data_IF_022471897931
#
_entry.id   IF_022471897931
#
_cell.length_a   1.000
_cell.length_b   1.000
_cell.length_c   1.000
_cell.angle_alpha   90.00
_cell.angle_beta   90.00
_cell.angle_gamma   90.00
#
_symmetry.space_group_name_H-M   'P 1'
#
loop_
_entity.id
_entity.type
_entity.pdbx_description
1 polymer ?
#
# COMPACT_ATOMS: atom_id res chain seq x y z
N UNK A 1 -17.19 18.47 -14.96
CA UNK A 1 -16.93 17.99 -14.03
C UNK A 1 -16.39 18.04 -12.96
N UNK A 2 -17.03 18.70 -11.71
CA UNK A 2 -16.22 18.92 -10.78
C UNK A 2 -16.90 18.02 -8.87
N UNK A 3 -15.56 17.07 -8.59
CA UNK A 3 -16.28 16.71 -7.57
C UNK A 3 -16.01 17.48 -6.18
N UNK A 4 -15.45 18.64 -5.97
CA UNK A 4 -15.07 19.21 -5.03
C UNK A 4 -15.55 20.61 -5.24
N UNK A 5 -15.97 21.07 -6.10
CA UNK A 5 -16.20 22.80 -6.52
C UNK A 5 -17.87 22.76 -6.97
N UNK A 6 -18.67 22.24 -5.97
CA UNK A 6 -20.15 22.59 -6.08
C UNK A 6 -20.79 23.88 -5.88
N UNK A 7 -19.65 24.83 -5.49
CA UNK A 7 -20.13 26.56 -5.13
C UNK A 7 -20.05 26.96 -6.32
N UNK A 8 -19.07 27.02 -7.34
CA UNK A 8 -18.73 26.99 -8.63
C UNK A 8 -20.07 26.87 -9.69
N UNK A 9 -21.17 26.08 -9.37
CA UNK A 9 -22.06 26.35 -9.97
C UNK A 9 -23.30 26.13 -9.51
N UNK A 10 -23.29 27.49 -8.52
CA UNK A 10 -24.59 28.01 -7.58
C UNK A 10 -25.27 29.02 -8.93
N UNK A 11 -26.32 28.91 -9.26
CA UNK A 11 -27.43 29.61 -9.92
C UNK A 11 -27.36 28.63 -11.34
N UNK A 12 -26.63 27.98 -11.58
CA UNK A 12 -26.41 27.23 -12.77
C UNK A 12 -27.29 25.58 -12.52
N UNK A 13 -28.17 25.55 -13.80
CA UNK A 13 -29.12 23.81 -13.33
C UNK A 13 -27.58 23.09 -13.76
N UNK A 14 -27.34 22.29 -12.38
CA UNK A 14 -26.51 21.08 -12.37
C UNK A 14 -27.33 20.08 -12.02
N UNK A 15 -26.53 18.57 -12.54
CA UNK A 15 -27.11 17.61 -12.13
C UNK A 15 -26.03 16.47 -11.53
N UNK A 16 -26.17 16.81 -10.31
CA UNK A 16 -25.52 15.81 -9.22
C UNK A 16 -25.73 14.45 -8.78
N UNK A 17 -24.83 13.62 -9.57
CA UNK A 17 -25.14 11.99 -9.04
C UNK A 17 -23.70 11.63 -9.20
N UNK A 18 -23.85 9.87 -8.36
CA UNK A 18 -22.97 9.49 -7.88
C UNK A 18 -21.66 9.23 -9.12
N UNK A 19 -20.30 8.81 -8.48
CA UNK A 19 -19.12 8.61 -9.66
C UNK A 19 -19.60 7.86 -10.61
N UNK A 20 -20.25 6.98 -10.35
CA UNK A 20 -20.37 5.19 -10.53
C UNK A 20 -21.64 5.38 -11.88
N UNK A 21 -22.22 6.07 -11.89
CA UNK A 21 -23.80 6.91 -12.78
C UNK A 21 -23.42 7.00 -14.01
N UNK A 22 -22.05 8.13 -14.42
CA UNK A 22 -22.47 8.21 -15.30
C UNK A 22 -21.45 7.32 -15.98
N UNK A 23 -20.94 5.95 -15.48
CA UNK A 23 -20.41 5.18 -16.83
C UNK A 23 -21.58 4.17 -16.90
N UNK A 24 -22.28 4.06 -15.94
CA UNK A 24 -23.42 3.05 -16.26
C UNK A 24 -24.77 3.62 -17.32
N UNK A 25 -24.99 4.30 -16.87
CA UNK A 25 -25.90 5.25 -17.57
C UNK A 25 -26.14 6.69 -18.01
N UNK A 26 -24.95 6.81 -19.18
CA UNK A 26 -24.49 8.24 -19.32
C UNK A 26 -25.45 8.65 -20.07
N UNK A 27 -26.15 8.19 -21.07
CA UNK A 27 -27.30 8.67 -22.16
C UNK A 27 -28.21 9.16 -21.28
N UNK A 28 -29.10 8.02 -20.36
CA UNK A 28 -29.83 8.82 -19.34
C UNK A 28 -29.66 9.76 -18.46
N UNK A 29 -28.12 10.18 -18.68
CA UNK A 29 -27.57 11.25 -17.81
C UNK A 29 -28.01 12.29 -18.27
N UNK A 30 -27.47 12.22 -19.75
CA UNK A 30 -27.21 13.37 -20.95
C UNK A 30 -28.82 14.27 -21.39
N UNK A 31 -29.28 13.22 -21.38
CA UNK A 31 -31.28 12.95 -21.54
C UNK A 31 -31.40 14.13 -20.05
N UNK A 32 -31.37 13.92 -19.20
CA UNK A 32 -31.90 14.48 -18.03
C UNK A 32 -31.02 16.06 -18.08
N UNK A 33 -30.35 16.04 -18.05
CA UNK A 33 -29.21 17.01 -18.02
C UNK A 33 -29.83 18.16 -19.29
N UNK A 34 -30.24 17.51 -20.50
CA UNK A 34 -30.64 18.45 -21.16
C UNK A 34 -31.95 19.39 -20.93
N UNK A 35 -32.77 18.34 -19.87
CA UNK A 35 -34.17 18.89 -19.53
C UNK A 35 -34.39 19.54 -18.23
N UNK A 36 -32.77 19.81 -17.85
CA UNK A 36 -33.07 20.74 -16.90
C UNK A 36 -33.49 22.43 -17.12
N UNK A 37 -34.39 22.80 -16.35
CA UNK A 37 -35.11 24.01 -16.81
C UNK A 37 -34.04 24.79 -16.24
N UNK A 38 -33.92 26.47 -15.81
CA UNK A 38 -33.41 27.05 -14.74
C UNK A 38 -34.38 27.83 -14.20
N UNK A 39 -34.46 26.70 -12.68
CA UNK A 39 -35.31 27.00 -11.67
C UNK A 39 -34.78 28.35 -10.95
N UNK A 40 -35.62 29.20 -11.02
CA UNK A 40 -35.45 30.97 -9.60
C UNK A 40 -35.26 30.23 -8.45
N UNK A 41 -35.98 28.98 -7.83
CA UNK A 41 -35.50 28.40 -6.26
C UNK A 41 -34.49 28.10 -6.40
N UNK A 42 -33.99 28.91 -5.58
CA UNK A 42 -32.62 28.17 -4.85
C UNK A 42 -32.74 27.28 -3.69
N UNK A 43 -32.67 26.07 -4.71
CA UNK A 43 -32.77 24.58 -4.05
C UNK A 43 -31.14 24.92 -2.85
N UNK A 44 -31.27 25.17 -1.89
CA UNK A 44 -30.20 24.59 -1.31
C UNK A 44 -29.38 23.32 -1.30
N UNK A 45 -28.53 23.84 -2.55
CA UNK A 45 -27.96 22.15 -2.37
C UNK A 45 -27.65 21.73 -0.47
N UNK A 46 -28.15 20.71 0.00
CA UNK A 46 -27.97 19.82 0.70
C UNK A 46 -26.69 20.10 1.10
N UNK A 47 -26.08 20.85 1.43
CA UNK A 47 -24.53 20.69 1.89
C UNK A 47 -24.75 19.25 2.57
N UNK A 48 -24.48 18.22 1.71
CA UNK A 48 -23.87 16.68 2.44
C UNK A 48 -22.90 17.07 3.60
N UNK A 49 -23.17 17.65 4.49
CA UNK A 49 -22.49 17.73 5.59
C UNK A 49 -22.02 15.90 6.22
N UNK A 50 -20.94 15.73 5.25
CA UNK A 50 -20.03 15.06 5.40
C UNK A 50 -19.87 14.72 7.04
N UNK A 51 -20.53 13.84 8.02
CA UNK A 51 -19.99 13.80 9.36
C UNK A 51 -18.83 13.93 9.89
N UNK A 52 -18.86 15.25 10.51
CA UNK A 52 -17.31 15.48 11.11
C UNK A 52 -16.31 14.27 11.52
N UNK A 53 -15.20 13.84 10.24
CA UNK A 53 -15.01 12.91 10.49
C UNK A 53 -13.95 12.71 11.97
N UNK A 54 -14.42 11.68 12.46
CA UNK A 54 -13.54 11.17 14.14
C UNK A 54 -12.21 11.57 13.74
N UNK A 55 -11.29 12.09 14.20
CA UNK A 55 -10.16 12.56 14.46
C UNK A 55 -9.42 11.04 14.30
N UNK A 56 -10.06 10.22 15.02
CA UNK A 56 -9.53 8.94 14.17
C UNK A 56 -9.97 8.57 13.26
N UNK A 57 -10.42 8.77 12.01
CA UNK A 57 -10.45 8.34 10.85
C UNK A 57 -9.99 9.26 9.73
N UNK A 58 -9.81 10.62 10.08
CA UNK A 58 -9.16 11.30 9.69
C UNK A 58 -7.78 11.09 10.14
N UNK A 59 -6.87 10.57 10.91
CA UNK A 59 -5.65 10.21 11.14
C UNK A 59 -5.67 8.66 10.08
N UNK A 60 -6.37 7.81 10.16
CA UNK A 60 -6.29 6.70 9.46
C UNK A 60 -6.06 7.21 8.09
N UNK A 61 -7.07 7.88 7.41
CA UNK A 61 -7.01 7.96 5.96
C UNK A 61 -5.62 8.57 5.69
N UNK A 62 -4.99 10.03 6.72
CA UNK A 62 -3.88 10.59 6.25
C UNK A 62 -2.90 9.62 6.07
N UNK A 63 -2.93 9.02 6.88
CA UNK A 63 -1.31 7.71 6.88
C UNK A 63 -1.75 7.24 5.75
N UNK A 64 -3.06 6.42 5.41
CA UNK A 64 -2.62 5.58 4.17
C UNK A 64 -2.91 6.26 2.86
N UNK A 65 -3.43 7.34 2.66
CA UNK A 65 -2.75 8.38 1.72
C UNK A 65 -1.15 8.43 1.70
N UNK A 66 -0.68 8.82 2.58
CA UNK A 66 0.99 8.97 2.57
C UNK A 66 1.36 7.69 2.10
N UNK A 67 1.12 6.21 2.47
CA UNK A 67 1.40 5.12 2.45
C UNK A 67 0.88 5.15 0.31
N UNK A 68 -0.13 5.38 0.61
CA UNK A 68 -0.48 5.18 -0.82
C UNK A 68 0.46 5.73 -2.14
N UNK A 69 0.52 6.93 -1.60
CA UNK A 69 1.56 8.05 -2.73
C UNK A 69 2.92 7.08 -2.82
N UNK A 70 3.67 6.80 -1.59
CA UNK A 70 4.33 6.21 -1.70
C UNK A 70 5.26 4.86 -2.07
N UNK A 71 4.14 3.83 -2.35
CA UNK A 71 3.94 2.71 -3.15
C UNK A 71 4.30 2.54 -4.63
N UNK A 72 4.01 3.61 -5.47
CA UNK A 72 4.70 3.74 -6.90
C UNK A 72 6.49 3.75 -7.00
N UNK A 73 6.61 4.66 -5.96
CA UNK A 73 8.20 4.97 -5.45
C UNK A 73 8.93 4.25 -5.07
N UNK A 74 8.17 3.07 -4.32
CA UNK A 74 9.19 1.84 -4.09
C UNK A 74 8.80 0.80 -4.78
N UNK A 75 7.46 0.90 -5.75
CA UNK A 75 7.96 -0.24 -6.30
C UNK A 75 8.72 0.10 -7.40
N UNK A 76 8.88 1.25 -8.17
CA UNK A 76 9.66 1.50 -9.62
C UNK A 76 11.41 1.38 -8.84
N UNK A 77 11.60 2.25 -7.35
CA UNK A 77 12.61 2.28 -6.91
C UNK A 77 13.39 0.39 -6.74
N UNK A 78 12.40 -0.15 -6.08
CA UNK A 78 12.84 -1.52 -5.87
C UNK A 78 13.04 -2.35 -7.15
N UNK A 79 12.41 -2.11 -7.97
CA UNK A 79 12.36 -3.19 -9.56
C UNK A 79 13.42 -2.48 -9.98
N UNK A 80 13.90 -1.19 -10.15
CA UNK A 80 15.25 -0.46 -11.09
C UNK A 80 16.56 -0.96 -9.68
N UNK A 81 16.57 -1.22 -8.73
CA UNK A 81 17.51 -1.68 -7.88
C UNK A 81 17.65 -3.24 -7.97
N UNK A 82 16.53 -4.19 -8.30
CA UNK A 82 16.60 -5.40 -8.44
C UNK A 82 17.13 -5.76 -9.68
N UNK A 83 16.87 -5.00 -10.88
CA UNK A 83 17.29 -5.40 -12.30
C UNK A 83 18.94 -4.97 -12.42
N UNK A 84 19.54 -4.08 -11.48
CA UNK A 84 20.25 -3.72 -11.41
C UNK A 84 21.75 -4.90 -10.75
N UNK A 85 21.19 -5.98 -9.60
CA UNK A 85 21.84 -6.49 -8.61
C UNK A 85 21.61 -7.76 -9.53
N UNK A 86 20.47 -8.46 -10.70
CA UNK A 86 20.44 -8.89 -11.64
C UNK A 86 21.14 -9.03 -12.68
N UNK A 87 21.75 -7.71 -13.36
CA UNK A 87 22.73 -7.79 -14.19
C UNK A 87 24.13 -7.99 -13.38
N UNK A 88 24.34 -7.39 -12.61
CA UNK A 88 25.27 -8.18 -12.03
C UNK A 88 25.82 -9.18 -11.62
N UNK A 89 24.67 -10.02 -11.38
CA UNK A 89 24.71 -11.32 -10.72
C UNK A 89 25.07 -12.18 -12.50
N UNK A 90 24.00 -12.05 -13.16
CA UNK A 90 24.11 -13.28 -14.09
C UNK A 90 24.97 -12.67 -15.13
N UNK A 91 25.62 -11.12 -15.73
CA UNK A 91 26.82 -11.29 -16.31
C UNK A 91 28.26 -10.85 -15.79
N UNK A 92 28.16 -11.13 -14.31
CA UNK A 92 29.70 -10.99 -13.90
C UNK A 92 30.07 -9.72 -13.40
N UNK A 93 29.21 -8.44 -13.51
CA UNK A 93 29.04 -7.60 -13.52
C UNK A 93 29.88 -6.73 -11.68
N UNK A 94 29.75 -7.55 -11.21
CA UNK A 94 30.31 -6.71 -9.91
C UNK A 94 30.98 -5.78 -9.78
N UNK A 95 32.06 -5.77 -10.56
CA UNK A 95 32.94 -4.91 -10.54
C UNK A 95 32.78 -3.58 -11.13
N UNK A 96 31.43 -3.59 -11.96
CA UNK A 96 31.00 -2.24 -12.50
C UNK A 96 29.78 -1.67 -11.14
N UNK A 97 29.18 -3.11 -11.04
CA UNK A 97 27.89 -2.80 -9.83
C UNK A 97 28.81 -1.71 -8.95
N UNK A 98 29.87 -1.88 -8.24
CA UNK A 98 30.36 -1.42 -7.19
C UNK A 98 32.07 0.11 -7.77
N UNK A 99 32.01 0.17 -8.81
CA UNK A 99 32.73 1.16 -8.99
C UNK A 99 31.90 2.75 -9.44
N UNK A 100 32.11 3.24 -8.68
CA UNK A 100 31.77 4.78 -8.30
C UNK A 100 30.98 5.39 -10.09
N UNK A 101 30.30 6.01 -10.37
CA UNK A 101 29.80 6.56 -11.92
C UNK A 101 29.95 5.35 -12.69
N UNK A 102 30.06 4.12 -12.39
CA UNK A 102 29.63 3.35 -13.52
C UNK A 102 27.78 2.63 -14.27
N UNK A 103 27.97 2.67 -15.37
CA UNK A 103 26.04 3.18 -15.11
C UNK A 103 26.11 2.16 -14.47
N UNK A 104 25.91 0.78 -13.92
CA UNK A 104 25.45 0.23 -12.90
C UNK A 104 25.60 0.66 -11.82
N UNK A 105 26.46 1.21 -11.06
CA UNK A 105 26.52 1.76 -10.31
C UNK A 105 25.57 3.14 -9.84
N UNK A 106 25.09 3.45 -11.25
CA UNK A 106 24.28 4.90 -11.06
C UNK A 106 22.57 4.33 -11.07
N UNK A 107 22.38 3.43 -11.45
CA UNK A 107 21.22 2.25 -11.33
C UNK A 107 21.27 2.29 -9.86
N UNK A 108 21.64 1.22 -9.49
CA UNK A 108 22.11 1.14 -8.22
C UNK A 108 21.75 1.89 -7.32
N UNK A 109 22.46 3.20 -7.39
CA UNK A 109 22.44 4.40 -6.56
C UNK A 109 20.81 5.30 -7.00
N UNK A 110 19.98 4.86 -8.29
CA UNK A 110 19.05 5.49 -8.46
C UNK A 110 18.01 4.67 -7.67
N UNK A 111 17.76 3.06 -8.00
CA UNK A 111 16.72 2.37 -7.16
C UNK A 111 16.93 2.68 -5.74
N UNK A 112 18.26 2.78 -5.28
CA UNK A 112 18.37 2.85 -3.34
C UNK A 112 18.19 4.31 -3.00
N UNK A 113 18.34 5.54 -4.17
CA UNK A 113 17.65 6.52 -3.26
C UNK A 113 16.25 7.26 -3.90
N UNK A 114 15.85 5.89 -4.53
CA UNK A 114 14.03 6.13 -4.33
C UNK A 114 13.63 5.82 -3.26
N UNK A 115 14.71 4.43 -2.96
CA UNK A 115 13.57 3.94 -1.63
C UNK A 115 14.34 4.46 -0.03
N UNK A 116 15.68 4.80 -0.27
CA UNK A 116 15.89 5.56 1.11
C UNK A 116 15.93 6.95 0.95
N UNK A 117 16.22 7.61 0.11
CA UNK A 117 16.51 8.80 0.48
C UNK A 117 15.09 9.65 0.84
N UNK A 118 14.22 8.86 -0.68
CA UNK A 118 12.73 9.33 -0.88
C UNK A 118 11.49 9.42 -0.38
N UNK A 119 11.73 7.64 0.47
CA UNK A 119 10.64 7.10 0.89
C UNK A 119 10.13 7.77 2.02
N UNK A 120 11.19 8.14 2.88
CA UNK A 120 10.27 8.89 4.08
C UNK A 120 10.11 10.64 4.12
N UNK A 121 10.40 11.52 3.23
CA UNK A 121 10.26 12.23 2.76
C UNK A 121 8.81 12.43 2.25
N UNK A 122 8.52 11.15 0.84
CA UNK A 122 7.18 11.48 0.17
C UNK A 122 6.20 10.84 1.52
N UNK A 123 6.41 10.15 2.13
CA UNK A 123 5.54 9.51 3.26
C UNK A 123 4.91 10.72 3.98
N UNK A 124 5.85 11.62 4.39
CA UNK A 124 5.84 12.59 5.37
C UNK A 124 4.88 13.72 4.49
N UNK A 125 5.48 14.02 3.59
CA UNK A 125 4.52 14.95 2.61
C UNK A 125 2.96 14.62 2.13
N UNK A 126 2.86 13.53 1.54
CA UNK A 126 1.49 13.25 1.62
C UNK A 126 0.67 12.73 2.78
N UNK A 127 1.07 12.43 3.42
CA UNK A 127 0.81 12.20 4.95
C UNK A 127 -0.18 14.01 5.32
N UNK A 128 0.63 14.89 5.61
CA UNK A 128 0.72 16.41 5.60
C UNK A 128 -0.41 16.97 4.28
N UNK A 129 -0.01 16.23 3.33
CA UNK A 129 -1.09 16.86 2.08
C UNK A 129 -2.37 16.23 2.49
N UNK A 130 -2.99 15.57 2.35
CA UNK A 130 -4.29 14.38 2.87
C UNK A 130 -5.10 15.29 4.01
N UNK A 131 -4.39 16.17 4.96
CA UNK A 131 -4.64 16.78 5.69
C UNK A 131 -4.81 18.29 5.86
N UNK A 132 -4.00 18.45 5.12
CA UNK A 132 -3.63 20.62 4.73
C UNK A 132 -3.61 20.66 3.30
N UNK A 133 -3.59 19.53 2.44
CA UNK A 133 -3.94 20.42 0.78
C UNK A 133 -2.33 20.47 0.71
N UNK A 134 -1.95 21.01 -0.75
CA UNK A 134 -0.95 21.76 -1.08
C UNK A 134 -0.08 22.62 -0.69
N UNK A 135 -0.34 23.27 0.10
CA UNK A 135 0.22 24.02 1.00
C UNK A 135 1.32 23.12 2.33
N UNK A 136 0.53 22.28 2.46
CA UNK A 136 1.36 21.24 3.88
C UNK A 136 2.60 20.48 3.04
N UNK A 137 2.57 20.35 1.54
CA UNK A 137 3.67 19.82 0.94
C UNK A 137 4.89 19.99 1.38
N UNK A 138 5.75 21.22 1.31
CA UNK A 138 6.97 21.44 1.58
C UNK A 138 7.36 21.15 2.60
N UNK A 139 6.40 21.47 3.95
CA UNK A 139 6.43 21.13 5.61
C UNK A 139 6.41 19.90 5.46
N UNK A 140 5.90 19.15 4.70
CA UNK A 140 5.77 17.24 4.89
C UNK A 140 7.12 17.22 4.89
N UNK A 141 7.17 17.45 3.28
CA UNK A 141 8.90 16.84 2.50
C UNK A 141 9.87 17.53 4.04
N UNK A 142 9.98 18.69 4.31
CA UNK A 142 11.09 18.94 5.30
C UNK A 142 10.54 18.22 6.91
N UNK A 143 9.92 18.39 7.25
CA UNK A 143 9.79 16.81 8.80
C UNK A 143 10.11 15.56 7.98
N UNK A 144 9.93 14.78 6.94
CA UNK A 144 10.23 13.74 6.62
C UNK A 144 11.76 13.64 6.07
N UNK A 145 12.18 14.60 5.87
CA UNK A 145 14.12 14.89 5.47
C UNK A 145 14.35 14.95 7.05
N UNK A 146 13.94 15.70 8.14
CA UNK A 146 14.17 15.69 9.14
C UNK A 146 14.43 14.69 9.90
N UNK A 147 13.45 13.84 9.61
CA UNK A 147 13.11 12.75 10.09
C UNK A 147 14.27 11.57 9.46
N UNK A 148 14.81 11.86 8.67
CA UNK A 148 16.08 10.60 8.25
C UNK A 148 17.26 11.56 8.54
N UNK A 149 17.25 12.68 8.85
CA UNK A 149 18.96 12.89 9.43
C UNK A 149 18.92 12.99 10.78
N UNK A 150 18.16 12.66 11.74
CA UNK A 150 17.92 12.10 12.72
C UNK A 150 17.74 10.87 13.31
N UNK A 151 17.33 10.16 12.58
CA UNK A 151 17.65 8.37 12.20
C UNK A 151 15.94 7.68 12.94
N UNK A 152 15.62 9.17 13.25
CA UNK A 152 13.88 8.32 13.33
C UNK A 152 12.43 7.37 11.88
N UNK A 153 13.20 7.89 10.95
CA UNK A 153 13.15 6.60 9.78
C UNK A 153 11.45 6.72 9.81
N UNK A 154 11.25 5.35 8.96
CA UNK A 154 9.57 5.49 8.94
C UNK A 154 8.44 6.15 9.91
N UNK A 155 9.25 5.71 11.28
CA UNK A 155 8.09 6.20 12.50
C UNK A 155 8.15 7.73 12.11
N UNK A 156 9.24 8.48 11.99
CA UNK A 156 9.52 9.91 12.08
C UNK A 156 9.01 10.46 10.77
N UNK A 157 8.57 9.49 9.33
CA UNK A 157 8.04 10.33 7.99
C UNK A 157 5.93 10.55 8.96
N UNK A 158 6.01 9.41 9.36
CA UNK A 158 4.61 9.48 10.30
C UNK A 158 4.20 10.48 10.66
N UNK A 159 4.58 10.76 12.03
CA UNK A 159 4.93 11.90 13.32
C UNK A 159 5.06 12.89 12.58
N UNK A 160 6.49 13.70 11.89
CA UNK A 160 6.61 14.42 10.82
C UNK A 160 5.39 14.83 9.96
N UNK A 161 5.18 13.62 8.78
CA UNK A 161 3.59 14.51 8.26
C UNK A 161 2.10 15.00 9.13
N UNK A 162 2.05 14.15 10.16
CA UNK A 162 0.82 14.39 10.37
C UNK A 162 1.26 15.96 11.50
N UNK A 163 2.81 16.23 12.18
CA UNK A 163 2.52 17.09 12.38
C UNK A 163 2.70 18.16 11.60
N UNK A 164 3.60 18.22 10.48
CA UNK A 164 3.49 19.55 9.47
C UNK A 164 2.06 19.33 8.97
N UNK A 165 0.98 18.73 8.48
CA UNK A 165 -0.60 18.54 8.20
C UNK A 165 -1.29 19.25 9.79
N UNK A 166 -0.96 19.18 10.56
CA UNK A 166 -2.02 19.75 11.79
C UNK A 166 -1.27 21.16 11.60
N UNK A 167 -0.16 21.35 11.90
CA UNK A 167 0.37 22.82 11.89
C UNK A 167 -0.24 23.91 10.72
N UNK A 168 -0.02 23.34 9.34
CA UNK A 168 -0.46 23.84 7.78
C UNK A 168 -1.32 24.49 8.56
N UNK A 169 -2.83 23.57 9.12
CA UNK A 169 -4.34 23.64 9.06
C UNK A 169 -4.39 24.87 9.97
N UNK A 170 -3.73 24.66 10.63
CA UNK A 170 -3.64 25.78 12.06
C UNK A 170 -3.41 27.23 11.84
N UNK A 171 -2.11 27.10 10.78
CA UNK A 171 -1.73 28.36 10.38
C UNK A 171 -2.41 28.60 9.20
N UNK A 172 -3.03 28.34 8.28
CA UNK A 172 -4.21 28.39 7.35
C UNK A 172 -5.26 29.01 8.19
N UNK A 173 -5.82 28.61 9.21
CA UNK A 173 -7.04 29.28 10.07
C UNK A 173 -6.96 30.29 11.20
N UNK A 174 -5.56 30.39 11.39
CA UNK A 174 -5.25 32.03 12.12
C UNK A 174 -4.66 33.00 11.06
N UNK A 175 -3.89 32.70 10.29
CA UNK A 175 -3.08 33.38 9.27
C UNK A 175 -4.03 33.55 8.08
N UNK A 176 -4.69 34.97 7.94
CA UNK A 176 -5.80 35.21 6.91
C UNK A 176 -5.22 36.74 6.64
N UNK A 177 -4.53 37.08 5.09
CA UNK A 177 -4.66 38.27 4.80
C UNK A 177 -5.47 38.61 3.84
N UNK A 178 -6.03 39.74 3.12
CA UNK A 178 -6.94 40.21 2.35
C UNK A 178 -6.75 39.59 1.48
N UNK A 179 -7.45 39.28 0.67
CA UNK A 179 -7.77 38.87 -0.63
C UNK A 179 -6.66 39.32 -1.78
N UNK A 180 -6.15 40.18 -2.03
CA UNK A 180 -4.99 40.69 -2.64
C UNK A 180 -3.87 39.92 -2.68
N UNK A 181 -3.99 39.33 -1.28
CA UNK A 181 -2.48 38.55 -1.03
C UNK A 181 -2.61 37.29 -0.71
N UNK A 182 -3.61 36.51 -1.48
CA UNK A 182 -3.68 35.22 -1.19
C UNK A 182 -2.33 34.41 -2.36
N UNK A 183 -2.10 35.21 -3.18
CA UNK A 183 -1.11 34.11 -3.61
C UNK A 183 -0.04 34.32 -3.23
N UNK A 184 0.58 35.31 -2.16
CA UNK A 184 1.58 35.38 -1.25
C UNK A 184 1.62 34.79 -0.43
N UNK A 185 0.35 34.71 0.24
CA UNK A 185 0.64 33.34 0.92
C UNK A 185 0.28 31.89 0.87
N UNK A 186 -0.07 31.18 -0.09
CA UNK A 186 -0.15 30.17 -0.81
C UNK A 186 1.28 29.68 -0.89
N UNK A 187 1.84 30.54 -1.75
CA UNK A 187 2.87 30.35 -2.69
C UNK A 187 3.92 30.64 -1.51
N UNK A 188 3.99 31.48 -0.71
CA UNK A 188 5.51 31.62 -0.23
C UNK A 188 5.44 31.45 1.62
N UNK A 189 4.47 32.59 1.94
CA UNK A 189 4.26 32.61 3.01
C UNK A 189 4.12 30.93 4.14
N UNK A 190 3.10 30.36 3.78
CA UNK A 190 2.37 29.14 4.12
C UNK A 190 3.61 28.05 4.01
N UNK A 191 4.01 27.77 2.91
CA UNK A 191 5.45 26.92 2.56
C UNK A 191 6.68 27.14 3.66
N UNK A 192 7.13 28.68 3.61
CA UNK A 192 8.26 28.84 4.24
C UNK A 192 7.90 28.38 5.98
N UNK A 193 6.89 29.20 6.30
CA UNK A 193 6.35 29.54 8.00
C UNK A 193 6.36 27.50 8.69
N UNK A 194 5.60 26.91 7.35
CA UNK A 194 5.11 25.34 7.82
C UNK A 194 6.66 24.79 7.53
N UNK A 195 7.15 24.74 6.58
CA UNK A 195 8.76 23.97 6.89
C UNK A 195 9.55 24.33 7.91
N UNK A 196 9.45 25.66 8.25
CA UNK A 196 10.19 26.33 9.78
C UNK A 196 9.93 25.94 10.45
N UNK A 197 8.55 25.66 10.64
CA UNK A 197 7.69 25.31 12.15
C UNK A 197 7.72 23.58 12.63
N UNK A 198 7.70 22.72 11.14
CA UNK A 198 7.43 21.72 11.10
C UNK A 198 8.62 20.57 11.25
N UNK A 199 9.96 21.31 10.28
CA UNK A 199 11.04 20.84 10.64
C UNK A 199 11.76 20.83 11.70
N UNK A 200 11.62 22.03 12.28
CA UNK A 200 12.17 22.89 13.54
C UNK A 200 11.63 21.72 14.65
N UNK A 201 10.28 21.84 15.12
CA UNK A 201 9.95 20.50 15.70
C UNK A 201 10.29 19.51 15.73
N UNK A 202 10.30 19.06 14.47
CA UNK A 202 10.89 17.46 14.15
C UNK A 202 12.51 17.49 14.59
N UNK A 203 13.14 18.51 14.77
CA UNK A 203 14.94 18.42 14.49
C UNK A 203 15.21 18.67 16.06
N UNK A 204 14.52 19.61 16.75
CA UNK A 204 14.94 19.74 18.15
C UNK A 204 14.16 19.59 18.99
N UNK A 205 12.51 18.73 18.51
CA UNK A 205 11.53 18.61 19.87
C UNK A 205 11.25 16.87 19.84
N UNK A 206 10.72 16.80 18.27
CA UNK A 206 9.69 15.49 18.71
C UNK A 206 10.92 14.14 17.90
N UNK A 207 11.97 14.69 17.15
CA UNK A 207 12.83 13.60 16.67
C UNK A 207 13.33 12.34 17.73
N UNK A 208 13.69 13.44 18.09
CA UNK A 208 14.93 12.08 19.31
C UNK A 208 14.16 11.26 20.02
N UNK A 209 12.79 11.66 20.62
CA UNK A 209 11.82 10.49 21.10
C UNK A 209 11.39 9.48 20.10
N UNK A 210 11.03 9.97 19.01
CA UNK A 210 10.62 9.08 18.11
C UNK A 210 11.74 7.84 17.39
N UNK A 211 12.94 8.67 17.18
CA UNK A 211 13.71 8.13 17.18
C UNK A 211 14.39 6.92 18.36
N UNK A 212 14.29 6.89 19.40
CA UNK A 212 14.30 6.37 20.46
C UNK A 212 13.39 4.68 20.25
N UNK A 213 11.87 5.63 20.20
CA UNK A 213 10.93 4.65 19.90
C UNK A 213 10.96 3.62 18.72
N UNK A 214 11.58 4.37 17.32
CA UNK A 214 11.94 3.57 16.53
C UNK A 214 12.91 2.51 16.55
N UNK A 215 14.30 2.35 17.59
CA UNK A 215 15.42 2.01 17.52
C UNK A 215 14.96 0.91 18.48
N UNK A 216 14.00 1.16 19.20
CA UNK A 216 13.64 -0.06 20.12
C UNK A 216 12.85 -0.66 19.52
N UNK A 217 11.70 -0.40 18.47
CA UNK A 217 11.07 -1.32 17.95
C UNK A 217 12.13 -1.87 17.07
N UNK A 218 13.02 -1.34 16.12
CA UNK A 218 14.00 -2.26 15.68
C UNK A 218 14.95 -3.28 16.32
N UNK A 219 15.30 -3.21 17.36
CA UNK A 219 16.39 -4.14 18.50
C UNK A 219 15.09 -5.31 18.99
N UNK A 220 13.51 -4.84 19.08
CA UNK A 220 12.84 -5.86 19.37
C UNK A 220 12.79 -6.87 18.50
N UNK A 221 12.18 -6.23 16.75
CA UNK A 221 12.65 -7.36 15.67
C UNK A 221 13.63 -8.02 15.26
N UNK A 222 14.53 -7.07 15.53
CA UNK A 222 16.05 -8.10 15.73
C UNK A 222 16.51 -9.48 16.44
N UNK A 223 15.70 -9.38 17.96
CA UNK A 223 15.54 -9.98 18.82
C UNK A 223 14.32 -11.32 18.43
N UNK A 224 13.70 -11.40 17.31
CA UNK A 224 12.72 -11.99 17.32
C UNK A 224 12.95 -13.19 16.22
N UNK A 225 13.25 -14.31 16.77
CA UNK A 225 13.45 -15.67 16.51
C UNK A 225 12.84 -16.81 16.60
N UNK A 226 13.18 -17.78 16.39
CA UNK A 226 12.37 -19.39 16.21
C UNK A 226 10.61 -19.14 16.25
N UNK A 227 9.92 -19.59 17.22
CA UNK A 227 8.57 -19.23 17.37
C UNK A 227 8.11 -18.13 17.41
N UNK A 228 8.27 -17.17 17.96
CA UNK A 228 8.51 -15.37 17.78
C UNK A 228 8.09 -14.95 16.31
N UNK A 229 9.30 -15.44 15.62
CA UNK A 229 9.46 -15.27 13.72
C UNK A 229 7.97 -15.67 13.43
N UNK A 230 8.11 -17.20 13.56
CA UNK A 230 6.59 -18.02 12.90
C UNK A 230 5.22 -17.70 13.56
N UNK A 231 5.46 -16.79 14.63
CA UNK A 231 4.14 -16.15 15.00
C UNK A 231 3.76 -14.88 14.44
N UNK A 232 4.82 -14.04 14.03
CA UNK A 232 4.95 -12.73 13.30
C UNK A 232 4.76 -13.15 12.01
N UNK A 233 4.94 -14.12 11.40
CA UNK A 233 5.24 -14.63 9.99
C UNK A 233 3.74 -14.95 9.88
N UNK A 234 2.89 -15.49 10.81
CA UNK A 234 1.48 -16.41 10.79
C UNK A 234 0.94 -14.29 10.99
N UNK A 235 1.14 -13.72 11.65
CA UNK A 235 0.03 -12.35 11.92
C UNK A 235 0.27 -11.68 10.21
N UNK A 236 1.65 -11.25 10.14
CA UNK A 236 1.35 -10.69 8.93
C UNK A 236 0.86 -11.71 7.54
N UNK A 237 1.16 -12.92 7.35
CA UNK A 237 0.48 -13.59 6.62
C UNK A 237 -1.06 -13.49 6.58
N UNK A 238 -2.01 -13.35 7.70
CA UNK A 238 -3.70 -12.67 7.92
C UNK A 238 -3.75 -11.29 7.91
N UNK A 239 -2.78 -10.42 8.08
CA UNK A 239 -3.01 -9.35 7.91
C UNK A 239 -3.10 -9.17 6.41
N UNK A 240 -2.12 -9.91 5.16
CA UNK A 240 -1.81 -9.61 4.07
C UNK A 240 -3.07 -9.93 3.21
N UNK A 241 -3.86 -11.23 3.54
CA UNK A 241 -4.38 -11.68 2.65
C UNK A 241 -6.18 -11.45 2.88
N UNK A 242 -6.75 -10.39 4.14
CA UNK A 242 -8.16 -10.31 4.71
C UNK A 242 -8.30 -9.44 4.55
N UNK A 243 -8.28 -8.44 3.23
CA UNK A 243 -8.47 -7.52 2.54
C UNK A 243 -8.29 -7.13 1.44
N UNK A 244 -7.04 -7.60 1.36
CA UNK A 244 -6.52 -8.27 -0.16
C UNK A 244 -6.51 -6.64 -1.03
N UNK A 245 -5.16 -5.49 -0.49
CA UNK A 245 -4.48 -4.34 -0.76
C UNK A 245 -6.08 -2.83 0.48
N UNK A 246 -6.83 -3.56 1.38
CA UNK A 246 -7.27 -2.79 2.09
C UNK A 246 -6.34 -1.71 3.12
N UNK A 247 -6.97 -1.82 4.10
CA UNK A 247 -6.52 -0.82 5.12
C UNK A 247 -5.19 -1.71 6.26
N UNK A 248 -6.46 -3.41 6.37
CA UNK A 248 -5.25 -3.81 7.21
C UNK A 248 -4.60 -4.46 6.38
N UNK A 249 -4.31 -4.88 4.98
CA UNK A 249 -3.53 -5.43 4.37
C UNK A 249 -2.07 -4.02 4.31
N UNK A 250 -2.43 -2.75 3.85
CA UNK A 250 -1.86 -1.44 4.05
C UNK A 250 -1.10 -1.05 5.56
N UNK A 251 -1.29 -1.50 6.53
CA UNK A 251 -0.95 -1.47 7.83
C UNK A 251 0.15 -2.39 7.75
N UNK A 252 0.00 -3.92 7.64
CA UNK A 252 1.23 -5.12 7.41
C UNK A 252 1.92 -4.23 6.19
N UNK A 253 2.05 -3.59 4.98
CA UNK A 253 3.03 -3.15 4.33
C UNK A 253 3.67 -1.92 5.28
N UNK A 254 2.99 -1.29 5.56
CA UNK A 254 3.68 -0.03 6.21
C UNK A 254 4.68 -0.45 7.20
N UNK A 255 3.86 -1.62 7.98
CA UNK A 255 5.11 -2.02 9.10
C UNK A 255 6.35 -2.74 8.43
N UNK A 256 5.90 -3.55 6.94
CA UNK A 256 7.30 -4.45 6.91
C UNK A 256 8.31 -3.13 6.07
N UNK A 257 7.73 -1.91 5.67
CA UNK A 257 8.93 -1.02 5.13
C UNK A 257 9.40 -0.22 6.34
N UNK A 258 8.38 0.17 7.42
CA UNK A 258 9.24 0.45 8.52
C UNK A 258 10.48 -0.46 8.94
N UNK A 259 10.27 -1.60 9.40
CA UNK A 259 11.23 -2.89 9.53
C UNK A 259 12.12 -2.63 8.65
N UNK A 260 12.16 -2.35 7.33
CA UNK A 260 13.24 -3.04 6.09
C UNK A 260 13.73 -0.97 6.30
N UNK A 261 13.28 -0.36 6.43
CA UNK A 261 13.79 0.98 6.67
C UNK A 261 14.81 1.26 7.39
N UNK A 262 14.56 0.00 8.84
CA UNK A 262 15.90 0.13 10.03
C UNK A 262 16.60 -0.96 9.58
N UNK A 263 16.89 -1.67 8.62
CA UNK A 263 17.53 -2.59 8.47
C UNK A 263 17.03 -4.01 8.72
N UNK A 264 15.56 -4.33 8.92
CA UNK A 264 15.15 -5.78 9.25
C UNK A 264 14.07 -5.78 8.43
N UNK A 265 15.15 -6.95 7.13
CA UNK A 265 14.25 -7.35 6.34
C UNK A 265 13.51 -8.33 6.58
N UNK A 266 13.10 -9.30 7.40
CA UNK A 266 12.49 -10.57 7.51
C UNK A 266 10.83 -10.54 7.26
N UNK A 267 10.54 -9.71 7.99
CA UNK A 267 8.61 -9.20 7.74
C UNK A 267 8.28 -8.82 6.53
N UNK A 268 9.18 -8.00 5.59
CA UNK A 268 8.99 -7.71 4.29
C UNK A 268 9.29 -8.86 3.55
N UNK A 269 9.92 -9.96 3.55
CA UNK A 269 10.52 -11.37 2.76
C UNK A 269 9.16 -12.22 3.12
N UNK A 270 8.76 -12.36 4.43
CA UNK A 270 7.39 -12.79 4.76
C UNK A 270 6.03 -12.62 3.62
N UNK A 271 5.83 -10.87 3.96
CA UNK A 271 4.85 -10.09 3.27
C UNK A 271 4.94 -10.30 1.89
N UNK A 272 5.74 -9.94 1.28
CA UNK A 272 6.02 -10.56 0.07
C UNK A 272 5.68 -11.62 -0.50
N UNK A 273 5.98 -12.88 0.06
CA UNK A 273 5.43 -14.49 -0.10
C UNK A 273 4.66 -14.78 0.46
N UNK A 274 3.97 -14.32 0.88
CA UNK A 274 2.31 -14.22 1.21
C UNK A 274 1.49 -13.46 0.10
N UNK A 275 1.80 -12.44 -0.20
CA UNK A 275 1.06 -11.83 -1.64
C UNK A 275 0.71 -12.69 -3.01
N UNK A 276 2.12 -13.64 -3.07
CA UNK A 276 1.67 -14.49 -4.50
C UNK A 276 0.34 -15.62 -3.90
N UNK A 277 -0.01 -15.86 -2.63
CA UNK A 277 -0.84 -17.17 -2.28
C UNK A 277 -2.20 -17.00 -2.60
N UNK A 278 -3.19 -15.61 -2.56
CA UNK A 278 -4.14 -15.42 -3.28
C UNK A 278 -4.84 -15.65 -4.14
N UNK A 279 -3.80 -15.21 -5.19
CA UNK A 279 -3.67 -15.37 -6.65
C UNK A 279 -3.13 -16.70 -7.40
N UNK A 280 -2.26 -17.52 -6.66
CA UNK A 280 -2.26 -19.25 -7.41
C UNK A 280 -3.51 -19.56 -6.61
N UNK A 281 -3.69 -19.34 -5.39
CA UNK A 281 -5.32 -20.23 -5.31
C UNK A 281 -6.28 -19.70 -5.75
N UNK A 282 -6.81 -18.36 -6.48
CA UNK A 282 -8.00 -17.94 -7.38
C UNK A 282 -7.28 -19.32 -8.82
N UNK A 283 -5.98 -18.81 -9.63
CA UNK A 283 -6.07 -20.23 -10.52
C UNK A 283 -6.07 -21.02 -10.44
N UNK A 284 -5.40 -21.97 -9.55
CA UNK A 284 -5.43 -23.12 -8.71
C UNK A 284 -6.80 -24.33 -8.72
N UNK A 285 -7.75 -23.27 -7.87
CA UNK A 285 -8.74 -23.57 -7.89
C UNK A 285 -10.07 -23.79 -9.43
N UNK A 286 -10.11 -22.85 -10.01
CA UNK A 286 -10.48 -22.51 -10.56
C UNK A 286 -10.40 -23.19 -12.03
N UNK A 287 -9.09 -23.67 -12.13
CA UNK A 287 -8.21 -24.60 -12.61
C UNK A 287 -8.68 -26.40 -12.13
N UNK A 288 -8.85 -26.62 -11.37
CA UNK A 288 -9.09 -28.02 -10.97
C UNK A 288 -10.23 -28.04 -10.98
N UNK A 289 -11.24 -27.33 -10.47
CA UNK A 289 -12.48 -27.29 -10.10
C UNK A 289 -13.41 -26.79 -10.88
N UNK A 290 -13.55 -26.20 -12.20
CA UNK A 290 -14.00 -25.02 -12.60
C UNK A 290 -15.29 -25.15 -12.49
N UNK A 291 -16.59 -26.60 -12.46
CA UNK A 291 -17.37 -26.63 -12.01
C UNK A 291 -18.27 -25.96 -10.72
N UNK A 292 -17.48 -25.52 -9.84
CA UNK A 292 -17.36 -25.31 -8.08
C UNK A 292 -17.59 -23.41 -8.71
N UNK A 293 -17.11 -22.83 -10.09
CA UNK A 293 -16.76 -21.91 -10.14
C UNK A 293 -17.94 -20.96 -10.97
N UNK A 294 -18.52 -19.12 -10.49
CA UNK A 294 -18.80 -18.67 -12.13
C UNK A 294 -18.04 -18.16 -12.92
N UNK A 295 -18.61 -18.32 -14.22
CA UNK A 295 -17.61 -18.07 -15.82
C UNK A 295 -17.04 -17.04 -15.21
N UNK A 296 -17.60 -15.58 -14.89
CA UNK A 296 -16.47 -14.49 -14.60
C UNK A 296 -15.36 -14.85 -13.62
N UNK A 297 -15.21 -15.72 -12.63
CA UNK A 297 -14.33 -16.26 -11.60
C UNK A 297 -12.88 -17.07 -12.41
N UNK A 298 -13.46 -18.06 -13.25
CA UNK A 298 -12.89 -18.89 -14.43
C UNK A 298 -12.02 -18.16 -15.20
N UNK A 299 -12.48 -16.73 -15.94
CA UNK A 299 -11.73 -16.13 -16.22
C UNK A 299 -10.88 -15.14 -16.08
N UNK A 300 -11.18 -14.61 -14.56
CA UNK A 300 -9.86 -13.55 -13.92
C UNK A 300 -8.84 -14.70 -13.42
N UNK A 301 -9.04 -16.30 -13.02
CA UNK A 301 -8.42 -17.39 -12.86
C UNK A 301 -7.62 -17.52 -13.39
N UNK A 302 -7.72 -17.21 -15.21
CA UNK A 302 -6.47 -17.60 -16.06
C UNK A 302 -5.55 -16.69 -16.36
N UNK A 303 -5.33 -15.54 -15.40
CA UNK A 303 -4.62 -14.37 -15.68
C UNK A 303 -4.01 -13.85 -14.26
N UNK A 304 -4.65 -14.46 -13.03
CA UNK A 304 -4.42 -13.98 -12.06
C UNK A 304 -2.98 -14.52 -11.01
N UNK A 305 -2.56 -15.46 -11.31
CA UNK A 305 -1.27 -16.03 -11.16
C UNK A 305 -0.73 -15.34 -11.63
N UNK A 306 -0.52 -14.38 -12.41
CA UNK A 306 1.18 -13.32 -13.29
C UNK A 306 1.02 -11.82 -12.32
N UNK A 307 -0.27 -11.55 -11.99
CA UNK A 307 -0.47 -10.95 -11.35
C UNK A 307 0.24 -11.38 -9.82
N UNK A 308 -0.29 -12.58 -8.79
CA UNK A 308 0.39 -13.14 -8.30
C UNK A 308 2.31 -13.00 -8.07
N UNK A 309 2.75 -13.46 -9.24
CA UNK A 309 4.10 -13.04 -9.87
C UNK A 309 4.81 -11.71 -9.44
N UNK A 310 3.89 -10.67 -9.91
CA UNK A 310 4.66 -9.42 -9.71
C UNK A 310 4.23 -8.85 -8.26
N UNK A 311 3.67 -9.66 -7.55
CA UNK A 311 3.11 -9.52 -6.22
C UNK A 311 2.20 -8.79 -5.83
N UNK A 312 0.87 -8.87 -6.69
CA UNK A 312 -0.50 -8.09 -6.79
C UNK A 312 -1.49 -8.89 -6.01
N UNK A 313 -1.91 -8.40 -5.28
CA UNK A 313 -3.10 -9.28 -4.44
C UNK A 313 -4.65 -9.53 -5.04
N UNK A 314 -4.62 -7.92 -5.50
CA UNK A 314 -5.97 -7.23 -5.84
C UNK A 314 -6.90 -7.99 -6.90
N UNK A 315 -6.06 -9.14 -7.93
CA UNK A 315 -6.30 -10.07 -8.74
C UNK A 315 -7.20 -10.90 -8.71
N UNK A 316 -7.61 -11.21 -7.07
CA UNK A 316 -8.36 -11.91 -6.21
C UNK A 316 -9.51 -11.08 -5.89
N UNK A 317 -9.83 -10.46 -5.79
CA UNK A 317 -10.70 -9.22 -5.42
C UNK A 317 -12.61 -9.67 -6.03
N UNK A 318 -12.29 -9.86 -7.21
CA UNK A 318 -13.57 -10.62 -7.93
C UNK A 318 -14.17 -11.45 -7.53
N UNK A 319 -12.97 -12.76 -7.27
CA UNK A 319 -14.16 -13.46 -6.18
C UNK A 319 -14.08 -13.51 -5.20
N UNK A 320 -13.15 -12.35 -4.30
CA UNK A 320 -13.66 -12.42 -2.71
C UNK A 320 -15.00 -11.64 -2.83
N UNK A 321 -15.15 -11.15 -3.20
CA UNK A 321 -16.52 -10.23 -3.58
C UNK A 321 -17.85 -11.03 -3.73
N UNK A 322 -17.58 -12.41 -4.25
CA UNK A 322 -18.35 -12.88 -4.65
C UNK A 322 -18.85 -13.87 -3.56
N UNK A 323 -17.91 -14.46 -2.76
CA UNK A 323 -17.68 -14.82 -1.76
C UNK A 323 -17.38 -14.66 -0.45
N UNK A 324 -17.32 -13.75 -0.02
CA UNK A 324 -16.11 -13.25 0.97
C UNK A 324 -15.61 -14.01 2.04
N UNK A 325 -16.86 -14.94 2.53
CA UNK A 325 -16.21 -15.82 3.80
C UNK A 325 -15.45 -17.09 3.59
N UNK A 326 -15.79 -17.69 2.13
CA UNK A 326 -14.91 -18.93 1.79
C UNK A 326 -13.68 -18.50 1.15
N UNK A 327 -13.83 -17.94 0.43
CA UNK A 327 -12.50 -17.08 -0.23
C UNK A 327 -11.70 -16.61 0.73
N UNK A 328 -11.83 -15.24 1.12
CA UNK A 328 -11.18 -14.65 1.81
C UNK A 328 -10.67 -15.86 3.51
N UNK A 329 -10.99 -16.47 3.76
CA UNK A 329 -10.93 -17.56 5.10
C UNK A 329 -10.36 -18.63 4.79
N UNK A 330 -10.33 -18.96 3.38
CA UNK A 330 -8.74 -19.76 2.52
C UNK A 330 -7.95 -19.01 2.48
N UNK A 331 -8.15 -18.52 1.66
CA UNK A 331 -6.87 -17.12 1.82
C UNK A 331 -6.00 -16.57 2.99
N UNK A 332 -6.72 -16.07 4.26
CA UNK A 332 -5.84 -16.45 5.69
C UNK A 332 -5.46 -17.20 6.02
N UNK A 333 -5.69 -18.53 5.97
CA UNK A 333 -5.60 -19.91 6.33
C UNK A 333 -3.93 -20.01 6.11
N UNK A 334 -4.27 -19.89 4.36
CA UNK A 334 -2.92 -20.62 3.24
C UNK A 334 -2.07 -19.48 3.63
N UNK A 335 -2.31 -18.15 3.92
CA UNK A 335 -1.09 -16.90 3.84
C UNK A 335 -0.62 -17.01 5.51
N UNK A 336 -1.42 -17.55 6.49
CA UNK A 336 -0.83 -17.84 7.69
C UNK A 336 0.28 -18.43 7.89
N UNK A 337 -0.09 -19.66 6.84
CA UNK A 337 0.94 -20.98 6.81
C UNK A 337 2.29 -20.45 6.27
N UNK A 338 1.92 -20.09 5.01
CA UNK A 338 3.30 -19.34 4.24
C UNK A 338 4.13 -18.13 5.06
N UNK A 339 3.42 -17.30 5.83
CA UNK A 339 4.17 -16.63 6.74
C UNK A 339 4.94 -17.07 8.12
N UNK A 340 4.27 -17.76 8.13
CA UNK A 340 4.67 -18.77 9.54
C UNK A 340 6.31 -19.41 9.24
N UNK A 341 6.12 -20.29 7.64
CA UNK A 341 7.49 -20.63 7.21
C UNK A 341 8.11 -20.05 7.02
N UNK A 342 8.09 -18.83 6.29
CA UNK A 342 9.25 -17.78 5.68
C UNK A 342 9.51 -17.44 7.17
N UNK A 343 8.89 -16.93 8.29
CA UNK A 343 9.26 -16.25 9.23
C UNK A 343 10.24 -17.42 10.34
N UNK A 344 9.85 -18.58 9.95
CA UNK A 344 10.83 -19.55 10.72
C UNK A 344 12.33 -20.10 10.16
N UNK A 345 11.99 -19.21 8.88
CA UNK A 345 13.55 -19.65 7.78
C UNK A 345 14.22 -18.48 8.16
N UNK A 346 13.70 -17.47 8.89
CA UNK A 346 14.64 -15.84 8.78
C UNK A 346 15.51 -15.48 7.05
N UNK A 347 14.33 -15.32 6.71
CA UNK A 347 15.23 -15.43 5.34
C UNK A 347 14.57 -13.85 5.27
N UNK A 348 15.68 -13.23 4.75
CA UNK A 348 15.21 -10.99 4.74
C UNK A 348 15.56 -10.87 3.03
N UNK A 349 14.79 -9.87 2.74
CA UNK A 349 14.36 -8.99 1.62
C UNK A 349 14.43 -7.79 1.90
N UNK A 350 15.52 -6.95 1.14
CA UNK A 350 15.90 -5.69 1.27
C UNK A 350 15.44 -4.98 0.31
N UNK A 351 14.87 -5.45 -0.76
CA UNK A 351 14.28 -4.63 -1.71
C UNK A 351 12.78 -4.47 -2.10
N UNK A 352 12.27 -3.77 -1.71
CA UNK A 352 10.92 -3.99 -2.09
C UNK A 352 10.17 -3.86 -3.38
N UNK A 353 8.65 -4.49 -3.70
CA UNK A 353 7.94 -4.47 -4.35
C UNK A 353 8.65 -5.16 -5.94
N UNK A 354 9.48 -5.56 -6.23
CA UNK A 354 10.35 -6.71 -7.16
C UNK A 354 9.52 -7.84 -7.41
N UNK A 355 7.92 -8.58 -6.69
CA UNK A 355 6.95 -9.65 -7.62
C UNK A 355 8.43 -11.34 -7.60
N UNK A 356 8.34 -11.82 -8.37
CA UNK A 356 8.97 -12.62 -8.62
C UNK A 356 10.61 -12.79 -8.92
N UNK A 357 11.04 -11.32 -9.31
CA UNK A 357 12.56 -11.35 -9.13
C UNK A 357 12.99 -10.79 -7.70
N UNK A 358 12.29 -10.63 -6.80
CA UNK A 358 12.52 -11.01 -5.16
C UNK A 358 13.67 -12.62 -4.86
N UNK A 359 13.27 -13.42 -5.63
CA UNK A 359 13.95 -14.60 -5.65
C UNK A 359 15.37 -14.64 -5.41
N UNK A 360 15.67 -13.53 -6.09
CA UNK A 360 17.39 -13.22 -7.03
C UNK A 360 17.98 -12.10 -5.45
N UNK A 361 16.83 -11.82 -4.74
CA UNK A 361 17.63 -10.36 -3.70
C UNK A 361 17.46 -11.14 -2.49
N UNK A 362 17.14 -12.10 -2.20
CA UNK A 362 16.70 -12.93 -0.85
C UNK A 362 18.42 -13.21 0.13
N UNK A 363 18.17 -13.11 0.79
CA UNK A 363 19.64 -13.18 1.70
C UNK A 363 18.71 -13.92 2.71
N UNK A 364 19.43 -14.38 2.95
CA UNK A 364 19.50 -15.78 4.81
C UNK A 364 20.75 -15.84 5.39
N UNK A 365 20.56 -16.16 6.61
CA UNK A 365 21.53 -16.42 7.76
C UNK A 365 22.65 -17.28 7.89
N UNK A 366 22.75 -18.16 6.57
CA UNK A 366 24.14 -18.77 6.19
C UNK A 366 24.09 -19.80 5.54
N UNK A 367 22.43 -20.33 4.91
CA UNK A 367 22.15 -21.41 3.71
C UNK A 367 22.41 -21.41 2.26
N UNK A 368 22.67 -20.14 2.18
CA UNK A 368 23.04 -19.72 0.48
C UNK A 368 21.68 -19.31 -0.35
N UNK A 369 21.44 -17.95 -0.96
CA UNK A 369 20.62 -17.61 -1.68
C UNK A 369 19.60 -18.59 -2.15
N UNK A 370 20.15 -19.55 -2.92
CA UNK A 370 19.08 -20.63 -3.58
C UNK A 370 18.09 -21.22 -2.57
N UNK A 371 18.62 -21.81 -1.36
CA UNK A 371 17.87 -22.33 -0.64
C UNK A 371 16.95 -21.59 0.00
N UNK A 372 16.88 -20.01 0.70
CA UNK A 372 16.22 -18.76 0.64
C UNK A 372 15.02 -18.74 -0.25
N UNK A 373 15.78 -18.77 -1.80
CA UNK A 373 14.72 -18.57 -3.09
C UNK A 373 13.48 -19.95 -3.27
N UNK A 374 14.34 -20.93 -2.79
CA UNK A 374 13.48 -22.12 -3.02
C UNK A 374 12.46 -22.39 -1.71
N UNK A 375 12.61 -22.24 -0.84
CA UNK A 375 12.51 -21.70 0.54
C UNK A 375 11.33 -20.81 0.63
N UNK A 376 11.12 -19.52 0.30
CA UNK A 376 10.72 -18.48 0.18
C UNK A 376 9.48 -19.25 -0.69
N UNK A 377 10.04 -19.40 -2.01
CA UNK A 377 8.87 -19.62 -3.22
C UNK A 377 7.86 -20.73 -2.94
N UNK A 378 8.80 -22.13 -2.18
CA UNK A 378 8.14 -22.77 -2.05
C UNK A 378 6.93 -22.95 -0.90
N UNK A 379 6.98 -21.84 0.18
CA UNK A 379 6.54 -21.27 1.31
C UNK A 379 4.92 -20.97 0.66
N UNK A 380 5.15 -19.97 -0.87
CA UNK A 380 3.91 -19.66 -1.07
C UNK A 380 3.15 -20.30 -1.88
N UNK A 381 4.13 -22.00 -2.36
CA UNK A 381 3.16 -22.67 -3.26
C UNK A 381 2.36 -24.02 -2.06
N UNK A 382 3.22 -23.52 -1.12
CA UNK A 382 2.45 -24.68 0.07
C UNK A 382 1.46 -23.76 0.83
N UNK A 383 1.13 -22.52 1.20
CA UNK A 383 0.20 -22.12 1.41
C UNK A 383 -0.57 -21.52 0.27
N UNK A 384 -0.56 -21.60 -1.13
CA UNK A 384 -1.82 -21.92 -1.92
C UNK A 384 -2.69 -23.05 -2.13
N UNK A 385 -1.90 -24.11 -1.79
CA UNK A 385 -2.00 -25.43 -1.87
C UNK A 385 -3.05 -25.50 -0.71
N UNK A 386 -2.85 -25.36 0.40
CA UNK A 386 -4.01 -25.34 1.33
C UNK A 386 -4.87 -24.30 1.53
N UNK A 387 -4.43 -23.85 0.80
CA UNK A 387 -5.57 -22.52 0.15
C UNK A 387 -6.88 -23.28 -0.66
N UNK A 388 -6.73 -23.66 -1.38
CA UNK A 388 -6.93 -24.37 -2.41
C UNK A 388 -7.75 -25.80 -2.24
N UNK A 389 -7.31 -26.13 -1.19
CA UNK A 389 -7.89 -27.60 -0.98
C UNK A 389 -9.13 -26.96 0.07
N UNK A 390 -8.41 -25.69 0.62
CA UNK A 390 -9.40 -25.25 1.86
C UNK A 390 -10.99 -24.97 0.69
N UNK A 391 -10.53 -24.02 0.09
CA UNK A 391 -11.14 -22.95 -1.03
C UNK A 391 -12.65 -24.20 -2.04
N UNK A 392 -11.58 -25.05 -2.28
CA UNK A 392 -12.52 -26.43 -3.20
C UNK A 392 -13.64 -27.05 -1.90
N UNK A 393 -13.15 -27.58 -0.84
CA UNK A 393 -13.71 -28.59 0.10
C UNK A 393 -15.13 -27.32 0.63
N UNK A 394 -14.99 -26.17 0.97
CA UNK A 394 -15.87 -25.24 1.24
C UNK A 394 -16.95 -24.98 0.16
N UNK A 395 -16.88 -24.66 -0.70
CA UNK A 395 -17.25 -24.67 -2.67
C UNK A 395 -18.11 -26.00 -2.31
N UNK A 396 -17.44 -26.72 -2.55
CA UNK A 396 -18.25 -28.23 -2.46
C UNK A 396 -18.99 -28.89 -1.46
N UNK A 397 -19.35 -28.00 -0.58
CA UNK A 397 -20.03 -28.51 0.38
C UNK A 397 -20.99 -27.42 0.10
N UNK A 398 -20.70 -26.15 -0.24
CA UNK A 398 -21.80 -24.80 -0.42
C UNK A 398 -22.76 -25.65 -1.49
N UNK A 399 -22.49 -25.37 -2.80
CA UNK A 399 -22.70 -26.20 -3.96
C UNK A 399 -23.46 -27.51 -3.66
N UNK A 400 -23.64 -28.42 -2.64
CA UNK A 400 -24.29 -29.58 -2.16
C UNK A 400 -25.66 -29.66 -1.94
N UNK A 401 -25.50 -28.00 -0.84
CA UNK A 401 -26.10 -27.47 -0.02
C UNK A 401 -27.12 -26.42 -0.50
N UNK A 402 -26.71 -26.10 -1.78
CA UNK A 402 -27.73 -25.03 -2.54
C UNK A 402 -27.30 -23.65 -1.75
N UNK A 403 -26.18 -23.38 -1.31
CA UNK A 403 -25.74 -22.25 -0.50
C UNK A 403 -24.60 -21.53 -1.55
N UNK A 404 -24.12 -22.13 -2.61
CA UNK A 404 -23.65 -21.17 -3.64
C UNK A 404 -24.18 -21.78 -4.95
N UNK A 405 -25.12 -21.00 -5.69
CA UNK A 405 -25.38 -21.25 -7.15
C UNK A 405 -24.09 -20.59 -8.72
N UNK A 406 -23.96 -21.77 -9.14
CA UNK A 406 -23.16 -21.78 -10.20
C UNK A 406 -23.89 -21.26 -11.49
N UNK A 407 -22.68 -20.41 -12.58
CA UNK A 407 -23.72 -20.33 -13.94
C UNK A 407 -24.16 -21.72 -14.61
N UNK A 408 -24.90 -22.68 -13.84
CA UNK A 408 -25.21 -23.75 -14.96
C UNK A 408 -24.71 -24.36 -15.04
N UNK A 409 -24.29 -25.38 -14.47
CA UNK A 409 -24.61 -27.07 -14.56
C UNK A 409 -24.88 -27.20 -13.80
N UNK A 410 -26.07 -27.74 -13.32
CA UNK A 410 -26.81 -28.65 -12.31
C UNK A 410 -26.21 -30.06 -12.78
N UNK A 411 -25.70 -31.34 -11.78
CA UNK A 411 -25.59 -32.22 -11.87
C UNK A 411 -25.98 -33.31 -12.89
#
# INVERSE_FOLDING_TARGET
VAIKESERFNGIPALSVPVAEPIRHAEALIQQALTLKRSDETRTVQQDTQPVKSVKTELKQALLSGISFAVPLIVAGGTVLAVAVLLSQIFGLQDLFNEENSWLWMYRKLGGGLLGILMVPVLAAYTAYSLADKPALAPGFAAGLAANMIGSGFLGAVVGGLIAGYLMRWVKNHLRLGSKFNGFLTFYLYPVLGTLGAGSLMLFVVGEPVAWINNSLTAWLNGLSGSNALLLGAILGFMCSFDLGGPVNKAAYAFCLGAMANGVYGPYAIFASVKMVSAFTVTASTMLAPRLFKEFEIETGKSTWLLGLAGITEGAIPMAIEDPLRVIGSFVLGSMVTGAIVGAMNIGLSTPGAGIFSLFLLHDNGAGGVMAAIGWFGAALVGAAISTAILLMWRRHAVKHGNYLTDGVMP
#
